data_IF_005113551605
#
_entry.id   IF_005113551605
#
_cell.length_a   1.000
_cell.length_b   1.000
_cell.length_c   1.000
_cell.angle_alpha   90.00
_cell.angle_beta   90.00
_cell.angle_gamma   90.00
#
_symmetry.space_group_name_H-M   'P 1'
#
loop_
_entity.id
_entity.type
_entity.pdbx_description
1 polymer ?
#
# COMPACT_ATOMS: atom_id res chain seq x y z
N UNK A 1 21.57 -11.33 13.76
CA UNK A 1 20.51 -12.45 12.85
C UNK A 1 19.63 -12.29 14.28
N UNK A 2 19.35 -13.32 15.38
CA UNK A 2 18.12 -13.22 16.40
C UNK A 2 17.44 -11.97 16.55
N UNK A 3 18.45 -11.28 17.31
CA UNK A 3 17.89 -9.86 17.93
C UNK A 3 17.13 -8.97 16.05
N UNK A 4 17.83 -9.05 15.56
CA UNK A 4 17.25 -8.50 14.22
C UNK A 4 15.96 -8.87 14.04
N UNK A 5 15.45 -10.12 13.73
CA UNK A 5 14.13 -10.65 13.62
C UNK A 5 13.01 -10.60 14.53
N UNK A 6 13.62 -10.58 15.79
CA UNK A 6 12.80 -10.37 16.65
C UNK A 6 13.04 -9.10 16.57
N UNK A 7 12.97 -7.69 16.10
CA UNK A 7 12.81 -6.66 16.26
C UNK A 7 11.94 -6.11 15.00
N UNK A 8 12.66 -6.64 14.41
CA UNK A 8 11.33 -6.65 12.77
C UNK A 8 10.22 -7.20 12.82
N UNK A 9 10.35 -8.28 13.19
CA UNK A 9 8.81 -9.04 13.60
C UNK A 9 8.14 -8.19 14.94
N UNK A 10 8.88 -7.78 15.61
CA UNK A 10 7.79 -6.62 16.59
C UNK A 10 6.98 -5.53 16.17
N UNK A 11 8.43 -5.17 15.15
CA UNK A 11 7.44 -3.55 14.61
C UNK A 11 6.92 -4.13 13.08
N UNK A 12 6.70 -4.84 12.67
CA UNK A 12 5.59 -5.53 11.70
C UNK A 12 5.10 -5.75 12.40
N UNK A 13 4.62 -6.89 13.36
CA UNK A 13 3.43 -6.82 13.93
C UNK A 13 2.51 -5.47 14.59
N UNK A 14 3.04 -4.95 15.33
CA UNK A 14 2.54 -3.77 16.12
C UNK A 14 2.19 -2.68 14.74
N UNK A 15 3.02 -2.55 13.87
CA UNK A 15 2.97 -1.96 12.73
C UNK A 15 1.37 -2.12 11.72
N UNK A 16 1.58 -3.62 11.61
CA UNK A 16 0.34 -4.53 11.26
C UNK A 16 -1.13 -4.39 12.06
N UNK A 17 -0.96 -4.53 13.05
CA UNK A 17 -2.55 -4.28 14.01
C UNK A 17 -2.87 -2.62 14.05
N UNK A 18 -2.14 -1.83 14.22
CA UNK A 18 -2.27 -0.31 13.52
C UNK A 18 -2.72 -0.12 12.34
N UNK A 19 -2.43 -0.78 11.25
CA UNK A 19 -2.68 -0.99 10.14
C UNK A 19 -3.79 -1.25 9.65
N UNK A 20 -4.08 -2.33 10.61
CA UNK A 20 -5.33 -3.46 10.31
C UNK A 20 -6.73 -3.05 11.09
N UNK A 21 -6.75 -2.26 12.34
CA UNK A 21 -7.32 -1.67 12.50
C UNK A 21 -7.77 0.00 12.82
N UNK A 22 -6.82 0.44 12.72
CA UNK A 22 -6.96 1.79 13.11
C UNK A 22 -6.44 2.42 11.12
N UNK A 23 -6.51 1.97 10.08
CA UNK A 23 -5.92 1.89 8.53
C UNK A 23 -6.51 3.05 8.53
N UNK A 24 -7.67 3.61 8.54
CA UNK A 24 -8.46 5.14 7.87
C UNK A 24 -7.75 6.34 8.85
N UNK A 25 -7.70 5.94 9.81
CA UNK A 25 -7.04 7.47 10.41
C UNK A 25 -5.81 7.48 10.17
N UNK A 26 -4.75 5.99 10.34
CA UNK A 26 -3.27 6.49 10.14
C UNK A 26 -3.25 6.86 8.33
N UNK A 27 -4.15 6.72 7.38
CA UNK A 27 -3.88 7.30 5.69
C UNK A 27 -3.95 8.43 6.10
N UNK A 28 -4.90 8.70 6.33
CA UNK A 28 -4.91 10.42 6.55
C UNK A 28 -3.25 11.29 6.89
N UNK A 29 -3.09 10.44 7.93
CA UNK A 29 -1.58 11.47 8.59
C UNK A 29 -0.62 11.11 7.40
N UNK A 30 -0.53 9.72 7.09
CA UNK A 30 0.72 8.99 6.35
C UNK A 30 0.81 9.56 5.02
N UNK A 31 -0.57 9.88 4.36
CA UNK A 31 -0.64 10.47 3.12
C UNK A 31 0.55 11.25 2.57
N UNK A 32 0.60 12.73 3.77
CA UNK A 32 1.73 13.50 3.45
C UNK A 32 2.81 13.13 3.59
N UNK A 33 3.02 12.32 4.13
CA UNK A 33 4.46 11.40 4.48
C UNK A 33 4.98 10.80 3.47
N UNK A 34 4.14 9.70 2.83
CA UNK A 34 4.48 9.14 1.88
C UNK A 34 4.45 10.12 0.78
N UNK A 35 3.95 11.33 0.33
CA UNK A 35 3.63 11.64 -0.66
C UNK A 35 5.11 12.37 -0.85
N UNK A 36 5.56 12.56 0.47
CA UNK A 36 6.94 13.02 0.40
C UNK A 36 8.30 12.27 0.06
N UNK A 37 7.91 10.74 0.38
CA UNK A 37 8.86 10.03 0.51
C UNK A 37 8.65 9.89 -1.00
N UNK A 38 7.38 10.06 -2.12
CA UNK A 38 7.75 9.31 -2.99
C UNK A 38 8.01 10.25 -3.80
N UNK A 39 7.77 11.72 -3.77
CA UNK A 39 7.94 13.23 -4.42
C UNK A 39 9.86 13.39 -4.38
N UNK A 40 10.41 12.79 -3.36
CA UNK A 40 11.64 12.27 -3.03
C UNK A 40 12.18 11.16 -3.91
N UNK A 41 11.76 10.30 -3.71
CA UNK A 41 12.05 9.00 -4.86
C UNK A 41 12.40 9.42 -6.10
N UNK A 42 11.18 10.26 -6.59
CA UNK A 42 10.98 10.55 -7.85
C UNK A 42 12.10 11.75 -8.68
N UNK A 43 12.30 12.90 -7.68
CA UNK A 43 13.20 13.93 -7.65
C UNK A 43 14.50 12.94 -7.55
N UNK A 44 14.99 12.33 -6.45
CA UNK A 44 16.35 11.81 -6.52
C UNK A 44 16.57 10.91 -8.18
N UNK A 45 15.61 10.08 -8.37
CA UNK A 45 15.42 8.56 -9.36
C UNK A 45 15.72 9.86 -10.72
N UNK A 46 14.96 10.65 -11.16
CA UNK A 46 14.93 11.45 -12.40
C UNK A 46 16.12 12.61 -12.38
N UNK A 47 16.86 12.86 -11.08
CA UNK A 47 18.61 13.54 -11.43
C UNK A 47 19.15 12.40 -11.61
N UNK A 48 19.38 11.08 -11.40
CA UNK A 48 19.77 9.97 -11.43
C UNK A 48 19.64 9.26 -12.78
N UNK A 49 18.79 9.49 -13.79
CA UNK A 49 18.50 9.18 -15.14
C UNK A 49 18.94 10.47 -15.86
N UNK A 50 19.11 11.79 -15.51
CA UNK A 50 19.31 12.95 -16.81
C UNK A 50 20.60 12.84 -16.15
N UNK A 51 21.17 13.13 -15.22
CA UNK A 51 22.22 13.56 -14.50
C UNK A 51 23.71 12.38 -14.15
N UNK A 52 23.00 11.16 -14.05
CA UNK A 52 24.18 10.32 -13.82
C UNK A 52 24.62 10.44 -12.40
N UNK A 53 25.14 9.42 -11.99
CA UNK A 53 26.04 9.60 -10.58
C UNK A 53 24.92 8.42 -9.78
N UNK A 54 25.00 8.25 -8.39
CA UNK A 54 24.60 7.36 -7.57
C UNK A 54 23.06 7.95 -7.29
N UNK A 55 21.88 7.25 -6.42
CA UNK A 55 20.86 7.30 -6.39
C UNK A 55 20.88 8.20 -4.64
N UNK A 56 20.04 9.12 -4.73
CA UNK A 56 21.07 9.88 -3.13
C UNK A 56 22.65 10.07 -3.13
N UNK A 57 23.28 9.77 -4.29
CA UNK A 57 24.80 10.29 -3.81
C UNK A 57 24.88 11.20 -4.28
N UNK A 58 24.42 12.36 -4.69
CA UNK A 58 24.87 13.79 -5.25
C UNK A 58 23.95 14.83 -4.61
N UNK A 59 24.54 15.89 -4.27
CA UNK A 59 23.66 17.01 -3.69
C UNK A 59 22.54 17.21 -4.36
N UNK A 60 22.59 17.33 -5.75
CA UNK A 60 21.95 17.75 -6.85
C UNK A 60 20.80 17.01 -6.77
N UNK A 61 21.09 15.62 -6.79
CA UNK A 61 19.80 14.85 -6.59
C UNK A 61 18.91 14.67 -5.38
N UNK A 62 19.61 14.62 -3.69
CA UNK A 62 19.09 15.05 -2.63
C UNK A 62 18.41 16.11 -2.66
N UNK A 63 18.69 17.51 -3.37
CA UNK A 63 18.10 18.70 -3.56
C UNK A 63 17.28 18.96 -4.12
N UNK A 64 16.67 18.23 -5.41
CA UNK A 64 15.96 18.07 -6.13
C UNK A 64 15.25 17.22 -5.34
N UNK A 65 15.17 16.30 -5.15
CA UNK A 65 14.08 15.07 -4.11
C UNK A 65 13.53 15.74 -3.32
N UNK A 66 14.24 16.42 -2.43
CA UNK A 66 13.75 17.25 -0.75
C UNK A 66 12.69 17.97 -1.62
N UNK A 67 13.21 19.04 -2.57
CA UNK A 67 12.19 20.30 -2.92
C UNK A 67 10.78 19.52 -3.19
N UNK A 68 10.84 18.66 -4.14
CA UNK A 68 10.07 17.59 -5.01
C UNK A 68 9.06 16.97 -3.65
N UNK A 69 9.53 16.26 -3.06
CA UNK A 69 9.04 15.93 -1.87
C UNK A 69 8.70 16.65 -0.89
N UNK A 70 8.36 17.89 -0.42
CA UNK A 70 7.73 18.92 0.14
C UNK A 70 6.88 19.37 -0.61
N UNK A 71 7.15 19.54 -1.87
CA UNK A 71 5.61 19.83 -2.66
C UNK A 71 4.82 18.53 -3.26
N UNK A 72 5.31 17.94 -2.80
CA UNK A 72 4.14 16.74 -3.25
C UNK A 72 3.86 16.21 -1.86
N UNK A 73 4.51 16.59 -0.82
CA UNK A 73 3.56 16.42 0.41
C UNK A 73 1.96 17.83 0.55
N UNK A 74 2.67 18.51 0.31
CA UNK A 74 1.90 20.02 0.65
C UNK A 74 0.90 19.79 -0.34
N UNK A 75 0.68 19.10 -1.52
CA UNK A 75 -0.01 19.16 -2.53
C UNK A 75 -1.02 17.47 -2.25
N UNK A 76 -0.43 16.79 -1.58
CA UNK A 76 -0.84 15.49 -0.84
C UNK A 76 -2.74 15.94 -0.75
N UNK A 77 -2.94 16.34 -0.14
CA UNK A 77 -4.78 16.80 -0.44
C UNK A 77 -5.32 17.46 -1.37
N UNK A 78 -4.72 17.87 -1.67
CA UNK A 78 -5.41 18.36 -3.02
C UNK A 78 -5.73 17.16 -4.26
N UNK A 79 -4.76 16.51 -4.33
CA UNK A 79 -5.05 14.98 -5.05
C UNK A 79 -5.01 13.88 -4.23
N UNK A 80 -5.87 13.96 -3.42
CA UNK A 80 -6.40 12.78 -2.52
C UNK A 80 -7.38 11.93 -3.65
N UNK A 81 -8.31 12.51 -4.05
CA UNK A 81 -9.27 11.75 -4.63
C UNK A 81 -8.75 11.21 -5.94
N UNK A 82 -7.82 12.15 -6.41
CA UNK A 82 -7.02 11.40 -7.86
C UNK A 82 -6.40 10.48 -7.51
N UNK A 83 -5.29 10.20 -6.63
CA UNK A 83 -4.23 9.30 -6.02
C UNK A 83 -5.26 8.13 -5.94
N UNK A 84 -6.43 8.64 -4.93
CA UNK A 84 -7.49 7.06 -4.86
C UNK A 84 -7.97 6.32 -5.80
N UNK A 85 -8.09 7.36 -6.94
CA UNK A 85 -9.07 6.74 -8.10
C UNK A 85 -7.88 6.19 -9.11
N UNK A 86 -6.64 6.53 -9.26
CA UNK A 86 -5.74 6.10 -9.68
C UNK A 86 -5.02 4.68 -8.78
N UNK A 87 -4.98 4.57 -7.66
CA UNK A 87 -4.87 3.17 -7.23
C UNK A 87 -6.04 2.10 -7.17
N UNK A 88 -7.43 2.70 -7.29
CA UNK A 88 -8.32 1.86 -7.90
C UNK A 88 -8.00 1.75 -9.43
N UNK A 89 -7.51 2.24 -10.46
CA UNK A 89 -6.88 2.02 -11.82
C UNK A 89 -5.92 0.76 -11.40
N UNK A 90 -4.93 0.99 -10.72
CA UNK A 90 -3.99 -0.04 -10.56
C UNK A 90 -4.46 -1.74 -10.12
N UNK A 91 -5.52 -1.35 -9.02
CA UNK A 91 -6.30 -2.83 -8.79
C UNK A 91 -6.81 -3.57 -10.01
N UNK A 92 -7.66 -2.50 -11.26
CA UNK A 92 -8.17 -2.67 -11.88
C UNK A 92 -6.86 -3.45 -12.87
N UNK A 93 -5.99 -2.91 -13.10
CA UNK A 93 -5.16 -3.43 -14.04
C UNK A 93 -4.92 -4.88 -13.08
N UNK A 94 -4.21 -5.00 -12.11
CA UNK A 94 -4.50 -6.08 -11.58
C UNK A 94 -5.19 -7.10 -12.07
N UNK A 95 -6.10 -6.97 -11.49
CA UNK A 95 -7.17 -7.93 -11.62
C UNK A 95 -7.60 -8.17 -13.42
N UNK A 96 -7.50 -7.21 -13.87
CA UNK A 96 -7.58 -7.37 -15.37
C UNK A 96 -6.66 -8.18 -15.92
N UNK A 97 -5.23 -8.39 -15.86
CA UNK A 97 -4.08 -8.82 -15.77
C UNK A 97 -4.68 -10.14 -15.24
N UNK A 98 -4.76 -10.33 -14.23
CA UNK A 98 -4.88 -11.43 -13.26
C UNK A 98 -6.07 -12.73 -14.19
N UNK A 99 -6.85 -11.75 -14.54
CA UNK A 99 -7.74 -12.84 -15.27
C UNK A 99 -7.71 -13.43 -16.53
N UNK A 100 -6.89 -12.59 -17.13
CA UNK A 100 -6.21 -12.68 -18.47
C UNK A 100 -4.96 -13.83 -18.41
N UNK A 101 -4.40 -13.91 -17.35
CA UNK A 101 -3.61 -14.97 -17.09
C UNK A 101 -3.92 -16.50 -16.50
N UNK A 102 -5.69 -16.04 -16.07
CA UNK A 102 -6.19 -17.56 -15.89
C UNK A 102 -6.78 -17.81 -16.72
N UNK A 103 -7.22 -16.97 -17.72
CA UNK A 103 -7.56 -17.77 -18.87
C UNK A 103 -6.16 -18.21 -19.86
N UNK A 104 -5.09 -18.09 -19.31
CA UNK A 104 -3.71 -18.61 -20.01
C UNK A 104 -3.23 -18.01 -21.16
N UNK A 105 -3.29 -16.48 -21.30
CA UNK A 105 -3.09 -15.26 -22.05
C UNK A 105 -1.68 -14.87 -21.20
N UNK A 106 -0.45 -15.27 -21.65
CA UNK A 106 0.73 -15.26 -20.78
C UNK A 106 1.09 -13.36 -20.73
N UNK A 107 1.52 -12.66 -21.79
CA UNK A 107 1.62 -11.66 -22.12
C UNK A 107 1.43 -11.20 -23.99
N UNK A 108 0.83 -10.19 -24.14
CA UNK A 108 0.45 -9.65 -25.38
C UNK A 108 -0.89 -8.42 -25.77
N UNK A 109 -0.72 -7.78 -26.62
CA UNK A 109 -1.51 -6.54 -26.94
C UNK A 109 -2.84 -6.83 -26.43
N UNK A 110 -3.95 -8.15 -26.60
CA UNK A 110 -4.92 -8.17 -25.76
C UNK A 110 -4.71 -8.15 -24.70
N UNK A 111 -3.93 -8.45 -24.09
CA UNK A 111 -3.86 -8.62 -22.41
C UNK A 111 -3.55 -7.14 -21.81
N UNK A 112 -2.32 -6.73 -22.52
CA UNK A 112 -2.54 -5.21 -22.34
C UNK A 112 -3.78 -4.20 -22.46
N UNK A 113 -4.35 -4.62 -23.06
CA UNK A 113 -5.16 -3.79 -23.47
C UNK A 113 -6.87 -3.93 -22.30
N UNK A 114 -7.16 -5.01 -22.15
CA UNK A 114 -7.94 -5.60 -20.87
C UNK A 114 -7.59 -5.06 -19.74
N UNK A 115 -6.24 -5.18 -18.75
CA UNK A 115 -5.64 -4.53 -18.14
C UNK A 115 -6.01 -3.47 -17.92
N UNK A 116 -5.38 -2.43 -19.25
CA UNK A 116 -5.91 -1.02 -19.23
C UNK A 116 -7.38 -0.78 -19.11
N UNK A 117 -8.32 -1.50 -19.51
CA UNK A 117 -9.82 -1.38 -19.56
C UNK A 117 -10.13 -1.01 -18.18
N UNK A 118 -10.07 -2.59 -17.63
CA UNK A 118 -9.86 -2.82 -16.21
C UNK A 118 -9.49 -1.76 -15.35
N UNK A 119 -8.00 -1.18 -15.52
CA UNK A 119 -7.95 -0.27 -14.57
C UNK A 119 -8.29 1.45 -15.00
N UNK A 120 -9.11 1.95 -16.43
CA UNK A 120 -10.18 2.67 -16.46
C UNK A 120 -11.39 2.65 -16.04
N UNK A 121 -11.61 1.65 -15.75
CA UNK A 121 -13.25 1.14 -15.75
C UNK A 121 -13.20 1.50 -14.32
N UNK A 122 -11.96 1.08 -12.99
CA UNK A 122 -12.37 1.01 -12.04
C UNK A 122 -11.67 2.30 -11.35
N UNK A 123 -10.57 2.76 -12.04
CA UNK A 123 -10.44 4.21 -11.79
C UNK A 123 -11.84 5.26 -11.52
N UNK A 124 -12.41 4.95 -12.77
CA UNK A 124 -13.50 5.85 -13.14
C UNK A 124 -14.58 5.54 -12.21
N UNK A 125 -15.01 3.79 -11.92
CA UNK A 125 -15.79 4.08 -10.62
C UNK A 125 -15.47 4.17 -9.02
N UNK A 126 -14.21 3.99 -9.40
CA UNK A 126 -13.84 4.57 -7.74
C UNK A 126 -14.04 5.76 -7.27
N UNK A 127 -13.65 7.27 -8.41
CA UNK A 127 -14.01 8.20 -8.67
C UNK A 127 -15.45 8.70 -8.18
N UNK A 128 -16.20 8.06 -8.88
CA UNK A 128 -17.60 8.36 -9.59
C UNK A 128 -18.18 7.84 -8.64
N UNK A 129 -17.94 6.63 -7.70
CA UNK A 129 -18.91 6.38 -6.54
C UNK A 129 -18.85 6.83 -5.11
N UNK A 130 -17.63 7.04 -5.60
CA UNK A 130 -16.77 7.94 -3.83
C UNK A 130 -16.24 6.59 -3.34
N UNK A 131 -16.04 5.42 -3.31
CA UNK A 131 -15.53 4.58 -2.69
C UNK A 131 -14.01 4.23 -2.24
N UNK A 132 -13.45 5.48 -2.64
CA UNK A 132 -11.89 6.09 -1.42
C UNK A 132 -12.03 5.39 0.09
N UNK A 133 -13.28 5.80 0.37
CA UNK A 133 -13.28 5.05 2.20
C UNK A 133 -13.49 3.55 2.06
N UNK A 134 -13.94 3.15 1.10
CA UNK A 134 -14.09 1.44 1.00
C UNK A 134 -12.49 1.04 0.66
N UNK A 135 -11.78 1.39 -0.08
CA UNK A 135 -10.50 0.86 -0.59
C UNK A 135 -9.33 1.03 0.32
N UNK A 136 -9.66 2.38 0.88
CA UNK A 136 -8.06 2.58 1.68
C UNK A 136 -8.46 1.73 3.08
N UNK A 137 -10.05 1.19 3.20
CA UNK A 137 -9.91 0.39 4.97
C UNK A 137 -10.29 -1.01 4.16
N UNK A 138 -9.87 -1.51 2.68
CA UNK A 138 -9.89 -3.09 2.25
C UNK A 138 -8.15 -2.59 1.98
N UNK A 139 -7.77 -1.79 1.55
CA UNK A 139 -5.97 -1.97 1.34
C UNK A 139 -5.09 -2.23 2.93
N UNK A 140 -5.47 -1.14 3.77
CA UNK A 140 -5.00 -0.61 4.66
C UNK A 140 -5.13 -2.26 6.13
N UNK A 141 -6.50 -2.88 5.77
CA UNK A 141 -7.09 -4.08 6.65
C UNK A 141 -6.01 -5.49 5.73
N UNK A 142 -5.89 -5.51 4.63
CA UNK A 142 -4.93 -6.45 3.88
C UNK A 142 -3.56 -5.92 3.86
N UNK A 143 -2.81 -5.18 3.94
CA UNK A 143 -1.81 -4.58 4.36
C UNK A 143 -1.49 -5.09 5.83
N UNK A 144 -2.12 -4.52 6.46
CA UNK A 144 -2.15 -4.97 8.03
C UNK A 144 -2.26 -6.18 8.64
N UNK A 145 -2.79 -7.14 7.79
CA UNK A 145 -3.00 -8.82 7.74
C UNK A 145 -1.40 -9.41 7.59
N UNK A 146 -1.21 -8.73 6.15
CA UNK A 146 0.19 -9.07 5.82
C UNK A 146 0.91 -8.77 6.83
N UNK A 147 1.13 -8.39 7.70
CA UNK A 147 1.90 -7.22 8.39
C UNK A 147 2.21 -8.11 9.76
N UNK A 148 1.35 -8.37 9.95
CA UNK A 148 0.66 -9.80 11.91
C UNK A 148 1.28 -10.79 10.72
N UNK A 149 0.71 -12.01 10.00
CA UNK A 149 0.68 -12.60 9.61
C UNK A 149 2.60 -13.25 9.70
N UNK A 150 2.85 -11.89 8.69
CA UNK A 150 4.45 -12.35 8.62
C UNK A 150 5.46 -11.72 9.92
N UNK A 151 5.16 -11.32 10.56
CA UNK A 151 5.16 -10.74 11.91
C UNK A 151 5.50 -12.66 12.62
N UNK A 152 4.33 -13.27 12.53
CA UNK A 152 4.29 -14.48 13.34
C UNK A 152 5.47 -15.57 12.64
N UNK A 153 4.95 -15.38 10.74
CA UNK A 153 6.05 -16.41 10.37
C UNK A 153 7.25 -15.98 10.69
N UNK A 154 7.74 -15.09 11.06
CA UNK A 154 9.66 -14.77 11.29
C UNK A 154 9.75 -15.18 12.89
N UNK A 155 8.45 -14.69 13.56
CA UNK A 155 8.84 -15.14 15.19
C UNK A 155 9.10 -16.45 14.98
N UNK A 156 8.42 -17.46 14.27
CA UNK A 156 8.03 -19.28 14.37
C UNK A 156 9.19 -19.72 13.66
N UNK A 157 10.27 -18.82 12.72
CA UNK A 157 11.47 -19.51 12.03
C UNK A 157 11.17 -19.76 10.95
N UNK A 158 9.65 -19.67 10.06
CA UNK A 158 9.26 -20.24 9.08
C UNK A 158 9.33 -19.55 7.57
N UNK A 159 9.92 -17.98 7.87
CA UNK A 159 10.31 -17.30 7.03
C UNK A 159 11.89 -16.38 7.56
N UNK A 160 13.03 -16.68 6.52
CA UNK A 160 14.26 -15.81 6.29
C UNK A 160 14.06 -14.44 6.26
N UNK A 161 14.62 -13.17 6.85
CA UNK A 161 14.50 -11.57 6.17
C UNK A 161 15.23 -12.27 5.15
N UNK A 162 16.37 -13.05 4.70
CA UNK A 162 17.00 -13.06 2.96
C UNK A 162 15.64 -13.50 1.90
N UNK A 163 14.90 -14.41 2.26
CA UNK A 163 13.57 -14.76 1.70
C UNK A 163 12.65 -13.50 1.37
N UNK A 164 12.65 -12.80 2.41
CA UNK A 164 11.14 -11.46 1.89
C UNK A 164 12.17 -10.65 1.02
N UNK A 165 13.39 -10.38 1.39
CA UNK A 165 14.58 -9.64 0.29
C UNK A 165 13.56 -10.21 -1.04
N UNK A 166 13.87 -11.50 -1.12
CA UNK A 166 14.08 -11.63 -2.64
C UNK A 166 12.71 -12.00 -3.38
N UNK A 167 11.77 -12.30 -2.34
CA UNK A 167 10.23 -12.46 -3.03
C UNK A 167 9.26 -11.30 -3.57
N UNK A 168 9.46 -10.28 -3.30
CA UNK A 168 9.16 -8.86 -4.10
C UNK A 168 7.53 -8.85 -3.51
N UNK A 169 6.96 -10.15 -3.09
CA UNK A 169 5.62 -9.82 -1.96
C UNK A 169 5.70 -10.82 -0.66
N UNK A 170 4.77 -9.66 -0.06
CA UNK A 170 5.10 -10.29 1.98
C UNK A 170 3.96 -11.74 1.81
N UNK A 171 3.35 -12.29 0.49
CA UNK A 171 2.28 -12.95 0.38
C UNK A 171 3.08 -14.09 -0.48
N UNK A 172 3.40 -14.14 -1.17
CA UNK A 172 4.56 -15.11 -1.30
C UNK A 172 4.66 -16.59 -0.69
N UNK A 173 5.81 -15.77 0.29
CA UNK A 173 6.32 -16.64 1.95
C UNK A 173 4.96 -17.45 2.31
N UNK A 174 4.21 -16.82 2.71
CA UNK A 174 2.98 -17.15 3.37
C UNK A 174 2.09 -18.14 2.66
N UNK A 175 2.15 -18.08 1.51
CA UNK A 175 1.39 -19.50 0.45
C UNK A 175 1.85 -20.95 0.29
N UNK A 176 3.42 -20.33 0.55
CA UNK A 176 4.41 -22.02 0.10
C UNK A 176 4.12 -22.65 1.41
N UNK A 177 3.91 -21.86 2.80
CA UNK A 177 4.29 -23.09 4.06
C UNK A 177 3.14 -23.75 4.68
N UNK A 178 1.72 -23.65 4.71
CA UNK A 178 0.34 -24.14 4.81
C UNK A 178 -1.11 -23.11 4.36
N UNK A 179 -1.74 -24.24 3.74
CA UNK A 179 -2.85 -23.32 3.34
C UNK A 179 -4.07 -22.99 4.47
N UNK A 180 -3.45 -23.37 5.83
CA UNK A 180 -3.50 -22.40 7.12
C UNK A 180 -3.57 -21.58 7.25
N UNK A 181 -2.58 -20.93 6.70
CA UNK A 181 -1.96 -19.64 7.01
C UNK A 181 -2.98 -18.47 6.09
N UNK A 182 -3.54 -19.34 5.31
CA UNK A 182 -4.59 -17.79 4.08
C UNK A 182 -6.05 -18.09 5.04
N UNK A 183 -6.01 -18.82 5.38
CA UNK A 183 -7.28 -18.62 6.25
C UNK A 183 -7.06 -18.31 7.47
N UNK A 184 -5.66 -17.94 8.16
CA UNK A 184 -6.05 -16.82 9.01
C UNK A 184 -5.71 -15.90 8.82
N UNK A 185 -4.51 -15.04 7.91
CA UNK A 185 -4.61 -14.03 6.85
C UNK A 185 -6.22 -13.41 6.69
N UNK A 186 -6.99 -14.03 5.97
CA UNK A 186 -8.34 -14.13 5.94
C UNK A 186 -9.29 -13.65 6.94
N UNK A 187 -9.01 -14.32 7.66
CA UNK A 187 -10.22 -14.00 9.11
C UNK A 187 -9.45 -12.75 9.49
N UNK A 188 -8.24 -12.27 9.79
CA UNK A 188 -7.28 -11.06 10.18
C UNK A 188 -8.24 -10.12 9.30
N UNK A 189 -8.13 -10.09 7.59
CA UNK A 189 -8.08 -9.13 7.03
C UNK A 189 -8.98 -8.91 6.96
N UNK A 190 -10.91 -9.56 6.90
CA UNK A 190 -12.30 -9.71 7.53
C UNK A 190 -12.41 -9.07 8.82
N UNK A 191 -11.73 -9.39 9.73
CA UNK A 191 -11.93 -9.24 11.23
C UNK A 191 -11.16 -7.24 11.15
N UNK A 192 -10.30 -7.16 10.48
CA UNK A 192 -9.50 -5.39 10.33
C UNK A 192 -10.78 -4.63 9.38
N UNK A 193 -11.55 -5.10 8.35
CA UNK A 193 -12.23 -4.26 7.66
C UNK A 193 -13.63 -4.33 8.57
N UNK A 194 -14.10 -5.46 9.32
CA UNK A 194 -15.51 -5.06 9.95
C UNK A 194 -15.04 -3.82 11.08
N UNK A 195 -13.82 -4.32 11.83
CA UNK A 195 -13.60 -3.25 12.70
C UNK A 195 -13.31 -2.11 12.37
N UNK A 196 -12.67 -1.47 11.23
CA UNK A 196 -13.03 -0.49 10.88
C UNK A 196 -13.67 0.48 10.40
N UNK A 197 -14.62 -0.61 10.01
CA UNK A 197 -16.50 -0.11 8.86
C UNK A 197 -17.18 0.22 10.31
N UNK A 198 -16.80 -0.62 11.27
CA UNK A 198 -17.81 -0.15 12.26
C UNK A 198 -17.54 0.83 13.35
N UNK A 199 -16.21 1.31 13.79
CA UNK A 199 -15.32 2.54 14.08
C UNK A 199 -15.19 3.80 13.46
N UNK A 200 -15.76 3.62 11.97
CA UNK A 200 -15.55 4.77 10.97
C UNK A 200 -17.21 5.05 10.18
N UNK A 201 -17.95 4.46 10.45
CA UNK A 201 -19.17 4.31 10.12
C UNK A 201 -19.93 5.53 9.91
N UNK A 202 -19.38 6.58 11.22
CA UNK A 202 -20.28 7.68 11.65
C UNK A 202 -19.59 9.15 10.57
N UNK A 203 -18.25 8.98 10.04
CA UNK A 203 -17.25 10.01 10.21
C UNK A 203 -17.29 10.38 8.29
N UNK A 204 -18.13 10.93 7.61
CA UNK A 204 -18.48 11.66 6.41
C UNK A 204 -17.71 13.11 6.26
N UNK A 205 -16.18 13.03 5.67
CA UNK A 205 -15.24 13.52 5.73
C UNK A 205 -16.41 15.02 4.94
N UNK A 206 -16.13 15.97 5.96
CA UNK A 206 -16.15 17.53 5.81
C UNK A 206 -15.26 18.22 6.14
N UNK A 207 -14.81 19.24 5.46
CA UNK A 207 -12.97 19.68 5.64
C UNK A 207 -12.96 20.36 6.99
N UNK A 208 -14.12 20.15 7.97
CA UNK A 208 -14.64 21.11 9.14
C UNK A 208 -14.43 20.32 9.95
N UNK A 209 -14.02 19.10 9.83
CA UNK A 209 -14.13 18.22 11.27
C UNK A 209 -12.67 17.40 11.96
N UNK A 210 -11.62 17.87 11.05
CA UNK A 210 -10.15 17.57 11.16
C UNK A 210 -9.85 18.08 12.64
N UNK A 211 -10.16 19.29 13.02
CA UNK A 211 -10.07 19.47 14.74
C UNK A 211 -10.86 18.97 15.72
N UNK A 212 -12.02 18.05 15.65
CA UNK A 212 -12.69 17.92 16.12
C UNK A 212 -12.31 15.88 16.76
N UNK A 213 -11.66 15.64 15.96
CA UNK A 213 -11.09 14.18 16.61
C UNK A 213 -9.97 14.04 17.34
N UNK A 214 -9.65 14.90 17.62
CA UNK A 214 -8.00 14.85 18.23
C UNK A 214 -8.10 15.49 19.81
N UNK A 215 -9.52 15.95 20.26
CA UNK A 215 -9.62 16.42 21.47
C UNK A 215 -10.85 15.08 22.22
#
# INVERSE_FOLDING_TARGET
MLLQTIFLALFSGAFGILLCFGGYRFFTVMLPIWAFFGGLWLGAKGVFILLGGGFLGTATGLTVGLVLGILMAIFSWQFYVFGLSLVGAIIGAWLGSGLMSYLGYETGIVHAFVALACAIALGILTYTQHWQDELITGLSAIAGANSIVLAILLLLGRVSITGVQGAGSAVSPILRDSPGWLFLWLGVAIAGIIVQRRTFRAVTFSNKEFFKYWS
#
